data_IF_379074400734
#
_entry.id   IF_379074400734
#
_cell.length_a   1.000
_cell.length_b   1.000
_cell.length_c   1.000
_cell.angle_alpha   90.00
_cell.angle_beta   90.00
_cell.angle_gamma   90.00
#
_symmetry.space_group_name_H-M   'P 1'
#
loop_
_entity.id
_entity.type
_entity.pdbx_description
1 polymer ?
#
# COMPACT_ATOMS: atom_id res chain seq x y z
N UNK A 1 9.69 2.23 -15.41
CA UNK A 1 10.36 1.65 -13.79
C UNK A 1 9.41 1.17 -13.26
N UNK A 2 9.26 -0.08 -12.87
CA UNK A 2 8.67 -0.35 -11.54
C UNK A 2 8.79 -0.34 -10.49
N UNK A 3 7.69 0.70 -9.48
CA UNK A 3 7.77 1.08 -8.03
C UNK A 3 6.80 0.19 -7.33
N UNK A 4 7.90 0.22 -6.12
CA UNK A 4 7.23 -0.77 -5.45
C UNK A 4 6.33 0.22 -4.01
N UNK A 5 5.18 -0.07 -3.98
CA UNK A 5 4.60 0.32 -3.01
C UNK A 5 4.24 -0.25 -2.04
N UNK A 6 4.90 -0.12 -0.44
CA UNK A 6 4.75 -0.91 1.00
C UNK A 6 3.77 -0.78 1.84
N UNK A 7 3.10 -2.08 1.88
CA UNK A 7 1.99 -2.02 3.06
C UNK A 7 2.72 -2.72 4.17
N UNK A 8 2.39 -1.99 5.51
CA UNK A 8 2.73 -2.72 6.71
C UNK A 8 1.26 -2.05 8.03
N UNK A 9 1.44 -3.12 9.01
CA UNK A 9 0.50 -2.58 10.03
C UNK A 9 1.06 -1.93 11.10
N UNK A 10 2.25 -1.56 10.79
CA UNK A 10 3.15 -0.11 11.59
C UNK A 10 3.55 0.82 10.64
N UNK A 11 2.81 0.98 9.54
CA UNK A 11 2.84 1.86 8.49
C UNK A 11 1.52 3.28 8.86
N UNK A 12 1.70 4.06 7.91
CA UNK A 12 0.45 5.47 7.98
C UNK A 12 0.00 5.70 6.57
N UNK A 13 -0.98 6.01 6.53
CA UNK A 13 -1.87 6.15 5.07
C UNK A 13 -1.37 7.81 4.60
N UNK A 14 -0.92 8.50 5.37
CA UNK A 14 -0.55 9.47 5.55
C UNK A 14 1.38 9.69 4.69
N UNK A 15 1.99 7.92 5.38
CA UNK A 15 2.81 8.08 4.61
C UNK A 15 3.25 8.03 2.76
N UNK A 16 4.61 7.77 2.75
CA UNK A 16 5.15 8.12 1.30
C UNK A 16 5.08 6.39 0.73
N UNK A 17 4.35 5.36 1.04
CA UNK A 17 4.56 3.79 0.54
C UNK A 17 5.74 3.70 0.19
N UNK A 18 6.78 3.77 1.18
CA UNK A 18 8.58 3.63 0.89
C UNK A 18 8.38 1.89 2.23
N UNK A 19 9.31 1.13 1.42
CA UNK A 19 9.60 0.32 2.79
C UNK A 19 9.85 0.69 4.20
N UNK A 20 10.34 2.18 4.13
CA UNK A 20 10.70 2.63 5.59
C UNK A 20 9.90 3.70 5.74
N UNK A 21 8.67 3.80 5.13
CA UNK A 21 7.34 4.50 5.04
C UNK A 21 5.69 3.99 4.60
N UNK A 22 5.62 2.66 4.95
CA UNK A 22 4.75 1.55 4.63
C UNK A 22 3.32 2.60 4.41
N UNK A 23 2.50 2.62 3.46
CA UNK A 23 0.94 2.39 3.97
C UNK A 23 0.87 1.48 5.15
N UNK A 24 -0.65 1.81 5.90
CA UNK A 24 -0.87 1.38 6.84
C UNK A 24 -2.45 0.13 5.88
N UNK A 25 -3.22 0.90 4.71
CA UNK A 25 -4.39 0.12 4.34
C UNK A 25 -3.73 -0.33 3.32
N UNK A 26 -4.56 -1.53 2.48
CA UNK A 26 -4.29 -2.11 1.36
C UNK A 26 -5.12 -0.94 -0.32
N UNK A 27 -6.02 -0.59 0.58
CA UNK A 27 -7.10 0.47 -0.42
C UNK A 27 -6.21 1.59 -0.27
N UNK A 28 -5.45 1.83 0.77
CA UNK A 28 -4.41 3.68 -0.18
C UNK A 28 -3.54 3.13 -0.95
N UNK A 29 -2.83 1.94 -0.63
CA UNK A 29 -1.72 1.20 -2.00
C UNK A 29 -2.44 1.20 -3.23
N UNK A 30 -3.74 0.65 -3.49
CA UNK A 30 -4.60 0.89 -4.47
C UNK A 30 -4.67 2.28 -5.48
N UNK A 31 -5.01 2.77 -4.34
CA UNK A 31 -5.59 4.46 -4.79
C UNK A 31 -4.41 5.00 -5.59
N UNK A 32 -3.34 4.58 -5.24
CA UNK A 32 -2.08 5.83 -6.00
C UNK A 32 -1.35 5.10 -6.59
N UNK A 33 -1.46 3.58 -6.87
CA UNK A 33 -0.81 2.58 -8.18
C UNK A 33 -1.50 3.17 -9.50
N UNK A 34 -0.36 3.05 -9.96
CA UNK A 34 -0.34 3.23 -11.32
C UNK A 34 0.20 1.98 -12.04
N UNK A 35 -0.59 1.80 -13.46
CA UNK A 35 0.22 0.56 -14.66
C UNK A 35 1.77 0.29 -14.26
N UNK A 36 1.85 -1.18 -14.26
CA UNK A 36 3.39 -1.31 -13.91
C UNK A 36 3.99 -1.18 -12.45
N UNK A 37 2.87 -0.38 -11.63
CA UNK A 37 3.46 -0.66 -10.06
C UNK A 37 3.77 -2.11 -9.55
N UNK A 38 3.82 -2.09 -8.53
CA UNK A 38 3.65 -3.50 -7.89
C UNK A 38 3.59 -3.23 -5.95
N UNK A 39 2.31 -3.67 -5.49
CA UNK A 39 2.05 -3.73 -4.01
C UNK A 39 2.61 -4.96 -3.12
N UNK A 40 3.84 -4.53 -2.37
CA UNK A 40 4.12 -5.76 -1.35
C UNK A 40 3.70 -5.25 0.13
N UNK A 41 2.69 -6.38 0.22
CA UNK A 41 1.90 -6.33 1.31
C UNK A 41 2.62 -6.85 2.40
N UNK A 42 2.99 -6.43 4.08
CA UNK A 42 4.40 -7.07 4.96
C UNK A 42 2.89 -7.66 5.58
N UNK A 43 3.64 -8.50 6.45
CA UNK A 43 2.65 -10.22 7.53
C UNK A 43 1.59 -8.91 8.41
N UNK A 44 0.56 -9.76 8.43
CA UNK A 44 -0.44 -8.72 8.69
C UNK A 44 -1.70 -9.17 9.05
N UNK A 45 -2.85 -9.09 9.63
CA UNK A 45 -3.89 -8.91 9.30
C UNK A 45 -4.90 -7.75 9.25
N UNK A 46 -5.59 -7.68 7.64
CA UNK A 46 -6.06 -6.60 7.37
C UNK A 46 -7.32 -6.70 7.02
N UNK A 47 -8.20 -6.19 7.47
CA UNK A 47 -9.70 -6.29 8.03
C UNK A 47 -10.02 -4.83 7.30
N UNK A 48 -10.14 -5.66 6.01
CA UNK A 48 -10.81 -4.35 5.44
C UNK A 48 -11.51 -4.40 4.26
N UNK A 49 -12.27 -3.25 3.48
CA UNK A 49 -12.98 -3.59 1.85
C UNK A 49 -12.22 -2.74 1.06
N UNK A 50 -11.71 -3.09 0.14
CA UNK A 50 -11.50 -2.43 -0.78
C UNK A 50 -11.98 -1.51 -1.90
N UNK A 51 -12.65 -0.54 -2.08
CA UNK A 51 -13.22 0.30 -2.53
C UNK A 51 -12.54 0.89 -3.74
N UNK A 52 -11.37 1.39 -3.25
CA UNK A 52 -10.46 2.16 -4.40
C UNK A 52 -9.72 0.97 -5.76
N UNK A 53 -10.27 0.64 -6.49
CA UNK A 53 -9.68 -0.03 -7.73
C UNK A 53 -9.59 1.29 -9.25
N UNK A 54 -8.64 1.92 -9.40
CA UNK A 54 -8.25 2.39 -9.82
C UNK A 54 -9.17 2.47 -11.59
#
# INVERSE_FOLDING_TARGET
MTNLIHVAKNGSDYGLGTETSPFLTIDKAASVALPGDSVIVHEGIYREQITHIN
#
